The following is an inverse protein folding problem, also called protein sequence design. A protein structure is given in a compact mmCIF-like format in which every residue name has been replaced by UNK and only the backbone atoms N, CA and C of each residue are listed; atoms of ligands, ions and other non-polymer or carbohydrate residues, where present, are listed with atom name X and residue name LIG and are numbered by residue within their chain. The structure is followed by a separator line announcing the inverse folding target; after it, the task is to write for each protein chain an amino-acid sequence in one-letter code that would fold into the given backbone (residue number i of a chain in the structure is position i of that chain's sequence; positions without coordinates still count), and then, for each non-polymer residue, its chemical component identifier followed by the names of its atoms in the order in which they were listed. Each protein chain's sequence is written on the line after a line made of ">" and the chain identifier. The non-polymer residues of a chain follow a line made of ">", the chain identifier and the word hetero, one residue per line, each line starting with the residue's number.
data_IF_720494096365
#
_entry.id   IF_720494096365
#
_cell.length_a   1.000
_cell.length_b   1.000
_cell.length_c   1.000
_cell.angle_alpha   90.00
_cell.angle_beta   90.00
_cell.angle_gamma   90.00
#
_symmetry.space_group_name_H-M   'P 1'
#
loop_
_entity.id
_entity.type
_entity.pdbx_description
1 polymer ?
#
# COMPACT_ATOMS: atom_id res chain seq x y z
N UNK A 1 -31.25 -4.83 7.21
CA UNK A 1 -30.52 -4.48 7.95
C UNK A 1 -30.52 -3.91 9.28
N UNK A 2 -30.29 -4.08 10.35
CA UNK A 2 -29.95 -3.51 11.24
C UNK A 2 -29.05 -2.53 11.14
N UNK A 3 -29.19 -1.00 11.40
CA UNK A 3 -28.36 -0.37 11.43
C UNK A 3 -26.53 -0.57 11.53
N UNK A 4 -26.38 -1.16 12.99
CA UNK A 4 -25.51 -2.17 13.52
C UNK A 4 -24.54 -3.37 12.51
N UNK A 5 -25.52 -3.76 11.72
CA UNK A 5 -24.66 -4.81 11.01
C UNK A 5 -24.57 -3.84 9.50
N UNK A 6 -25.00 -2.81 9.18
CA UNK A 6 -24.67 -2.22 8.19
C UNK A 6 -23.30 -1.45 8.61
N UNK A 7 -23.29 -1.00 9.80
CA UNK A 7 -21.83 -0.19 10.76
C UNK A 7 -20.87 -1.22 10.05
N UNK A 8 -21.31 -2.28 10.83
CA UNK A 8 -20.52 -3.42 10.81
C UNK A 8 -19.50 -3.87 9.56
N UNK A 9 -20.31 -3.96 8.37
CA UNK A 9 -19.81 -4.45 7.51
C UNK A 9 -19.09 -3.06 6.24
N UNK A 10 -20.13 -1.97 7.01
CA UNK A 10 -19.05 -0.61 6.23
C UNK A 10 -17.66 -0.98 6.73
N UNK A 11 -17.65 -1.00 7.91
CA UNK A 11 -16.10 -0.38 8.77
C UNK A 11 -15.50 -1.45 7.92
N UNK A 12 -15.62 -3.22 7.94
CA UNK A 12 -14.87 -4.07 7.40
C UNK A 12 -14.36 -3.51 5.93
N UNK A 13 -15.39 -3.44 5.22
CA UNK A 13 -15.07 -3.03 3.68
C UNK A 13 -13.85 -1.89 3.59
N UNK A 14 -14.11 -1.02 4.20
CA UNK A 14 -13.23 0.67 4.11
C UNK A 14 -11.64 -0.19 4.82
N UNK A 15 -11.46 -0.74 5.65
CA UNK A 15 -10.20 -2.22 6.04
C UNK A 15 -9.98 -2.94 4.88
N UNK A 16 -10.59 -3.16 4.07
CA UNK A 16 -10.20 -3.76 2.97
C UNK A 16 -9.92 -3.27 2.14
N UNK A 17 -10.42 -1.99 1.88
CA UNK A 17 -9.92 -0.89 0.58
C UNK A 17 -8.63 -0.53 0.99
N UNK A 18 -8.40 0.09 2.42
CA UNK A 18 -7.38 0.15 2.86
C UNK A 18 -5.98 -0.60 2.73
N UNK A 19 -6.40 -1.87 3.04
CA UNK A 19 -5.28 -3.02 2.95
C UNK A 19 -4.70 -3.06 1.66
N UNK A 20 -6.19 -3.32 1.08
CA UNK A 20 -5.57 -3.04 -0.98
C UNK A 20 -5.05 -2.05 -1.60
N UNK A 21 -5.04 -0.89 -1.05
CA UNK A 21 -4.51 0.39 -1.33
C UNK A 21 -2.85 0.81 -0.83
N UNK A 22 -2.94 0.56 0.27
CA UNK A 22 -1.24 0.55 0.68
C UNK A 22 -0.27 -0.31 -0.33
N UNK A 23 -0.41 -1.22 -0.10
CA UNK A 23 0.46 -2.16 -0.74
C UNK A 23 1.12 -2.23 -2.50
N UNK A 24 -0.10 -1.56 -3.32
CA UNK A 24 0.55 -1.08 -4.52
C UNK A 24 1.76 0.05 -4.56
N UNK A 25 1.83 0.77 -3.73
CA UNK A 25 2.75 1.90 -3.70
C UNK A 25 3.98 1.23 -3.57
N UNK A 26 3.78 0.59 -2.29
CA UNK A 26 5.19 -0.54 -1.33
C UNK A 26 5.40 -1.54 -2.41
N UNK A 27 4.96 -2.28 -3.44
CA UNK A 27 5.56 -3.37 -4.29
C UNK A 27 5.42 -2.65 -6.00
N UNK A 28 5.83 -1.31 -6.34
CA UNK A 28 5.57 -0.91 -7.60
C UNK A 28 6.58 -1.76 -8.62
N UNK A 29 7.39 -2.39 -8.22
CA UNK A 29 8.24 -3.26 -8.82
C UNK A 29 7.93 -4.68 -9.59
N UNK A 30 6.94 -4.67 -8.70
CA UNK A 30 6.22 -6.00 -9.52
C UNK A 30 5.43 -6.04 -10.70
N UNK A 31 4.99 -4.36 -10.61
CA UNK A 31 4.35 -4.08 -12.14
C UNK A 31 5.06 -3.47 -12.91
N UNK A 32 6.03 -2.66 -12.33
CA UNK A 32 6.77 -1.12 -13.17
C UNK A 32 8.23 -1.33 -13.34
N UNK A 33 8.86 -2.76 -12.85
CA UNK A 33 10.34 -2.73 -12.52
C UNK A 33 10.85 -1.46 -13.31
N UNK A 34 10.67 -2.13 -14.83
CA UNK A 34 11.39 -1.73 -16.12
C UNK A 34 11.17 -0.51 -15.97
N UNK A 35 10.36 0.46 -15.96
CA UNK A 35 9.60 1.83 -15.64
C UNK A 35 10.42 2.57 -14.68
N UNK A 36 10.56 1.88 -13.42
CA UNK A 36 11.35 2.24 -12.53
C UNK A 36 12.78 2.62 -12.86
N UNK A 37 13.69 1.32 -13.38
CA UNK A 37 14.62 1.74 -13.50
C UNK A 37 14.93 2.67 -14.46
N UNK A 38 14.09 2.93 -16.02
CA UNK A 38 14.69 4.27 -16.66
C UNK A 38 14.66 5.30 -16.29
N UNK A 39 12.74 5.83 -15.52
CA UNK A 39 12.95 6.91 -15.18
C UNK A 39 14.33 7.39 -14.13
N UNK A 40 13.97 6.89 -12.76
CA UNK A 40 15.28 6.87 -11.70
C UNK A 40 16.16 6.83 -12.55
N UNK A 41 17.08 6.56 -13.44
CA UNK A 41 17.95 5.80 -14.57
C UNK A 41 18.68 5.34 -13.36
N UNK A 42 18.34 3.82 -12.38
CA UNK A 42 18.58 3.41 -11.97
C UNK A 42 19.19 2.11 -12.48
N UNK A 43 20.37 1.20 -11.27
CA UNK A 43 20.15 -0.04 -11.79
C UNK A 43 19.70 -0.85 -10.87
N UNK A 44 19.24 -2.09 -11.38
CA UNK A 44 18.84 -3.75 -10.75
C UNK A 44 19.07 -3.40 -9.28
N UNK A 45 20.58 -3.21 -9.17
CA UNK A 45 20.76 -3.57 -7.52
C UNK A 45 20.74 -2.30 -6.67
N UNK A 46 20.85 -1.44 -7.31
CA UNK A 46 19.81 0.43 -6.47
C UNK A 46 18.35 -0.41 -6.29
N UNK A 47 17.53 -0.51 -6.98
CA UNK A 47 16.31 -1.01 -6.99
C UNK A 47 16.31 -2.09 -5.72
N UNK A 48 17.03 -3.29 -5.69
CA UNK A 48 16.76 -4.29 -5.06
C UNK A 48 17.32 -3.61 -3.53
N UNK A 49 17.91 -2.86 -3.33
CA UNK A 49 18.76 -2.14 -2.22
C UNK A 49 17.60 -1.02 -1.54
N UNK A 50 16.44 -0.92 -2.01
CA UNK A 50 15.39 -0.24 -1.84
C UNK A 50 14.65 -1.39 -1.38
N UNK A 51 14.42 -2.48 -1.66
CA UNK A 51 13.70 -3.33 -1.33
C UNK A 51 14.09 -4.19 -0.48
N UNK A 52 15.49 -4.45 0.04
CA UNK A 52 16.30 -4.55 0.81
C UNK A 52 16.24 -4.12 2.15
N UNK A 53 16.43 -2.51 2.05
CA UNK A 53 15.66 -1.57 3.55
C UNK A 53 14.25 -1.86 3.63
N UNK A 54 13.72 -1.94 2.53
CA UNK A 54 12.06 -2.12 3.27
C UNK A 54 11.43 -3.40 4.31
N UNK A 55 12.90 -4.50 3.62
CA UNK A 55 12.39 -6.14 4.60
C UNK A 55 13.36 -5.92 5.93
N UNK A 56 14.38 -4.64 5.92
CA UNK A 56 14.94 -4.69 7.27
C UNK A 56 13.85 -4.37 8.19
N UNK A 57 13.16 -3.26 7.34
CA UNK A 57 12.17 -2.58 8.64
C UNK A 57 11.47 -3.25 8.84
N UNK A 58 10.66 -4.24 7.80
CA UNK A 58 9.81 -4.58 8.18
C UNK A 58 10.19 -6.32 9.24
N UNK A 59 11.34 -6.92 8.83
CA UNK A 59 11.97 -7.75 10.52
C UNK A 59 11.93 -7.22 11.88
N UNK A 60 11.91 -5.77 11.54
CA UNK A 60 12.01 -5.45 13.04
C UNK A 60 11.17 -4.41 13.62
N UNK A 61 10.07 -4.24 12.93
CA UNK A 61 8.61 -3.64 12.99
C UNK A 61 7.59 -4.53 13.31
N UNK A 62 7.63 -5.83 12.83
CA UNK A 62 6.56 -6.75 13.39
C UNK A 62 6.23 -6.40 14.80
N UNK A 63 7.25 -6.73 15.61
CA UNK A 63 7.03 -6.93 17.15
C UNK A 63 6.62 -5.45 17.70
N UNK A 64 7.22 -4.65 17.34
CA UNK A 64 6.73 -3.41 17.75
C UNK A 64 5.32 -2.61 17.40
N UNK A 65 5.24 -3.27 16.48
CA UNK A 65 3.70 -3.13 15.73
C UNK A 65 2.29 -3.18 16.70
N UNK A 66 2.78 -5.02 16.83
CA UNK A 66 1.91 -5.09 18.51
C UNK A 66 1.48 -4.43 18.94
N UNK A 67 2.53 -3.74 19.92
CA UNK A 67 2.57 -3.15 21.00
C UNK A 67 2.12 -1.62 20.76
N UNK A 68 2.32 -1.11 19.46
CA UNK A 68 1.45 -0.08 19.03
C UNK A 68 -0.01 0.06 18.86
N UNK A 69 -0.20 -0.85 18.63
CA UNK A 69 -1.88 -1.14 18.00
C UNK A 69 -2.49 -1.59 19.30
N UNK A 70 -1.55 -2.35 20.11
CA UNK A 70 -2.07 -2.25 22.01
C UNK A 70 -2.74 -1.34 22.45
N UNK A 71 -1.57 -0.05 22.09
CA UNK A 71 -1.42 1.41 23.40
C UNK A 71 -2.44 2.34 22.52
N UNK A 72 -2.21 2.34 21.12
CA UNK A 72 -3.04 3.77 20.06
C UNK A 72 -4.03 2.93 19.44
N UNK A 73 -4.86 4.08 18.86
CA UNK A 73 -6.38 3.08 18.43
C UNK A 73 -6.23 2.78 17.12
N UNK A 74 -5.87 2.08 16.55
CA UNK A 74 -6.06 1.39 15.42
C UNK A 74 -6.84 2.24 14.25
N UNK A 75 -8.06 2.92 14.35
CA UNK A 75 -8.06 3.78 13.28
C UNK A 75 -7.19 5.18 12.54
N UNK A 76 -6.58 5.48 14.01
CA UNK A 76 -5.64 6.81 13.92
C UNK A 76 -4.42 6.24 13.00
N UNK A 77 -3.79 4.77 13.55
CA UNK A 77 -2.84 4.30 13.36
C UNK A 77 -3.17 3.75 11.79
N UNK A 78 -3.92 3.91 10.94
CA UNK A 78 -4.49 3.41 9.78
C UNK A 78 -4.69 4.62 9.11
N UNK A 79 -5.12 5.41 9.56
CA UNK A 79 -5.24 6.99 8.79
C UNK A 79 -3.93 7.35 8.61
N UNK A 80 -2.82 7.46 9.64
CA UNK A 80 -1.63 7.87 9.80
C UNK A 80 -0.95 7.12 8.36
N UNK A 81 -0.90 5.89 8.38
CA UNK A 81 0.10 5.29 7.71
C UNK A 81 -0.59 5.07 6.49
N UNK A 82 -1.92 5.16 5.57
CA UNK A 82 -2.46 5.83 4.77
C UNK A 82 -2.13 7.33 3.94
N UNK A 83 -2.18 7.92 4.90
CA UNK A 83 -1.30 9.48 4.70
C UNK A 83 -0.17 9.83 4.36
N UNK A 84 0.49 9.26 5.33
CA UNK A 84 1.96 9.19 5.21
C UNK A 84 2.57 8.34 4.21
N UNK A 85 2.18 7.23 3.74
CA UNK A 85 2.14 6.51 2.32
C UNK A 85 1.81 7.15 0.78
N UNK A 86 0.50 7.72 1.02
CA UNK A 86 0.52 8.81 0.39
C UNK A 86 1.39 9.83 0.08
N UNK A 87 1.50 10.37 1.18
CA UNK A 87 2.74 11.80 0.47
C UNK A 87 3.92 11.14 0.09
N UNK A 88 4.57 9.71 0.94
CA UNK A 88 5.54 9.17 0.03
C UNK A 88 5.11 9.03 -1.19
N UNK A 89 4.41 8.44 -1.77
CA UNK A 89 3.93 8.14 -3.42
C UNK A 89 3.76 9.64 -4.07
N UNK A 90 3.51 10.48 -3.43
CA UNK A 90 3.13 11.98 -4.00
C UNK A 90 4.70 12.44 -4.24
N UNK A 91 5.63 12.50 -3.43
CA UNK A 91 7.17 12.26 -3.79
C UNK A 91 7.85 11.37 -3.93
N UNK A 92 7.43 10.48 -4.07
CA UNK A 92 8.53 9.56 -5.83
C UNK A 92 7.73 9.92 -6.93
N UNK A 93 6.42 10.29 -6.99
CA UNK A 93 6.09 10.97 -8.41
C UNK A 93 6.93 12.16 -8.79
N UNK A 94 7.54 12.98 -7.98
CA UNK A 94 8.51 14.02 -8.28
C UNK A 94 10.47 13.61 -8.99
N UNK A 95 10.29 12.01 -8.84
CA UNK A 95 11.34 11.31 -9.49
C UNK A 95 12.30 12.06 -9.02
N UNK A 96 12.59 11.43 -7.37
CA UNK A 96 13.57 12.91 -6.28
C UNK A 96 14.77 11.75 -7.30
N UNK A 97 16.35 12.41 -6.29
CA UNK A 97 17.50 11.02 -6.20
C UNK A 97 17.35 10.45 -5.45
N UNK A 98 18.20 9.13 -5.78
CA UNK A 98 18.47 7.89 -5.54
C UNK A 98 18.32 7.76 -4.10
N UNK A 99 19.28 8.75 -3.16
CA UNK A 99 18.76 8.78 -1.32
C UNK A 99 17.23 9.31 -0.85
N UNK A 100 17.01 9.85 -2.09
CA UNK A 100 15.59 10.11 -1.38
C UNK A 100 14.49 9.65 -1.49
N UNK A 101 14.54 8.78 -2.54
CA UNK A 101 13.59 7.26 -2.96
C UNK A 101 14.06 6.41 -1.72
N UNK A 102 15.50 5.80 -1.55
CA UNK A 102 15.36 5.25 -0.02
C UNK A 102 14.75 5.37 1.09
N UNK A 103 15.09 7.27 1.15
CA UNK A 103 14.29 7.31 2.51
C UNK A 103 12.70 7.29 2.05
N UNK A 104 11.91 7.35 0.95
CA UNK A 104 10.90 6.93 0.53
C UNK A 104 10.10 5.89 0.75
N UNK A 105 11.53 4.89 0.37
CA UNK A 105 11.14 3.05 1.15
C UNK A 105 10.90 3.11 2.28
N UNK A 106 11.72 3.44 3.35
CA UNK A 106 11.91 3.66 4.48
C UNK A 106 11.10 3.75 5.47
N UNK A 107 10.40 4.98 4.75
CA UNK A 107 9.08 5.47 5.35
C UNK A 107 7.94 4.74 5.04
N UNK A 108 7.67 4.31 3.70
CA UNK A 108 6.74 3.27 3.47
C UNK A 108 6.39 1.64 3.85
N UNK A 109 8.04 1.23 4.05
CA UNK A 109 8.25 0.39 5.16
C UNK A 109 8.02 0.69 7.23
N UNK A 110 8.28 1.84 7.35
CA UNK A 110 7.70 2.55 8.72
C UNK A 110 6.16 2.17 8.88
N UNK A 111 5.47 2.95 7.67
CA UNK A 111 4.19 3.10 7.95
C UNK A 111 3.15 1.93 7.56
N UNK A 112 3.72 1.01 6.85
CA UNK A 112 2.76 -0.31 6.51
C UNK A 112 3.10 -1.90 7.31
N UNK A 113 4.41 -1.09 8.48
CA UNK A 113 4.23 -2.08 9.03
C UNK A 113 4.41 -1.92 10.56
N UNK A 114 4.55 -1.13 11.54
CA UNK A 114 4.67 -0.19 12.53
C UNK A 114 3.24 0.39 13.14
N UNK A 115 2.28 0.68 12.21
CA UNK A 115 1.24 1.51 12.18
C UNK A 115 -0.21 0.74 11.08
N UNK A 116 0.69 -0.45 10.24
CA UNK A 116 -0.61 -0.62 9.53
C UNK A 116 -1.14 -1.67 10.04
N UNK A 117 0.07 -2.99 9.71
CA UNK A 117 -0.20 -3.84 9.90
C UNK A 117 -1.22 -4.78 11.17
N UNK A 118 -0.35 -4.66 12.66
CA UNK A 118 -1.00 -5.05 13.52
C UNK A 118 -3.01 -4.07 13.36
N UNK A 119 -2.60 -2.55 13.17
CA UNK A 119 -4.24 -2.23 13.13
C UNK A 119 -4.90 -2.76 12.67
N UNK A 120 -4.89 -3.04 11.56
CA UNK A 120 -5.85 -3.44 10.60
C UNK A 120 -6.50 -4.73 10.56
N UNK A 121 -5.22 -5.71 11.50
CA UNK A 121 -5.70 -7.12 12.07
C UNK A 121 -6.32 -7.01 13.15
N UNK A 122 -6.02 -6.23 13.85
CA UNK A 122 -6.99 -5.78 15.51
C UNK A 122 -8.36 -5.32 14.98
N UNK A 123 -8.75 -4.10 14.17
CA UNK A 123 -10.07 -3.83 13.99
C UNK A 123 -10.78 -5.11 12.89
N UNK A 124 -10.51 -5.88 12.15
CA UNK A 124 -11.03 -7.31 11.84
C UNK A 124 -11.35 -7.87 12.91
N UNK A 125 -10.74 -8.27 13.99
CA UNK A 125 -10.54 -8.77 14.95
C UNK A 125 -11.57 -8.72 15.60
N UNK A 126 -11.47 -7.31 15.69
CA UNK A 126 -12.78 -7.15 17.03
C UNK A 126 -13.97 -6.95 16.37
N UNK A 127 -14.09 -6.59 15.00
CA UNK A 127 -15.59 -6.65 14.04
C UNK A 127 -16.04 -7.94 13.71
N UNK A 128 -15.28 -8.90 13.98
CA UNK A 128 -15.39 -10.16 13.35
C UNK A 128 -16.07 -11.28 14.45
N UNK A 129 -16.87 -11.42 14.75
CA UNK A 129 -17.12 -12.81 16.39
C UNK A 129 -16.43 -13.53 16.00
N UNK A 130 -16.20 -14.58 17.13
CA UNK A 130 -15.29 -15.99 17.08
C UNK A 130 -15.64 -16.77 15.91
N UNK A 131 -16.53 -16.70 15.78
CA UNK A 131 -17.17 -17.79 14.48
C UNK A 131 -16.89 -16.97 13.00
N UNK A 132 -16.71 -15.69 12.83
CA UNK A 132 -16.85 -15.21 11.85
C UNK A 132 -15.21 -14.79 10.95
N UNK A 133 -14.62 -15.09 12.28
CA UNK A 133 -13.06 -14.75 12.37
C UNK A 133 -12.44 -14.75 10.90
N UNK A 134 -12.30 -16.54 10.80
CA UNK A 134 -12.21 -16.90 9.32
C UNK A 134 -12.54 -16.71 8.40
N UNK A 135 -13.78 -16.32 8.08
CA UNK A 135 -14.49 -15.51 6.83
C UNK A 135 -14.15 -14.00 6.72
N UNK A 136 -13.82 -13.42 7.62
CA UNK A 136 -13.35 -12.51 7.60
C UNK A 136 -11.96 -12.08 7.23
N UNK A 137 -11.57 -12.79 7.98
CA UNK A 137 -9.48 -12.77 7.37
C UNK A 137 -9.36 -12.86 6.33
N UNK A 138 -10.23 -13.91 5.81
CA UNK A 138 -10.55 -14.69 4.12
C UNK A 138 -10.90 -13.67 3.42
N UNK A 139 -11.80 -13.20 3.57
CA UNK A 139 -12.37 -11.99 3.12
C UNK A 139 -11.43 -10.59 2.88
N UNK A 140 -10.36 -10.39 4.15
CA UNK A 140 -9.54 -9.16 3.79
C UNK A 140 -8.45 -9.56 3.01
N UNK A 141 -7.92 -10.77 2.54
CA UNK A 141 -6.97 -11.46 2.09
C UNK A 141 -7.37 -11.26 0.76
N UNK A 142 -8.78 -12.06 0.32
CA UNK A 142 -9.22 -11.94 -0.96
C UNK A 142 -9.58 -10.10 -1.62
N UNK A 143 -10.34 -10.07 -0.75
CA UNK A 143 -10.53 -8.55 -1.18
C UNK A 143 -9.35 -7.72 -1.24
N UNK A 144 -8.52 -7.19 -0.83
CA UNK A 144 -7.35 -6.85 -0.65
C UNK A 144 -6.57 -7.17 -2.20
N UNK A 145 -6.74 -8.57 -2.57
CA UNK A 145 -6.17 -9.13 -3.77
C UNK A 145 -6.98 -8.11 -5.11
N UNK A 146 -7.99 -8.07 -4.54
CA UNK A 146 -9.05 -7.63 -5.38
C UNK A 146 -9.07 -6.27 -6.00
N UNK A 147 -8.58 -5.30 -4.74
CA UNK A 147 -8.69 -3.96 -4.79
C UNK A 147 -6.86 -3.68 -5.52
N UNK A 148 -6.10 -4.40 -5.04
CA UNK A 148 -4.42 -4.10 -5.69
C UNK A 148 -4.67 -4.82 -7.32
N UNK A 149 -5.73 -5.32 -7.70
CA UNK A 149 -5.78 -5.95 -9.12
C UNK A 149 -6.36 -4.78 -9.64
N UNK A 150 -7.69 -4.12 -9.24
CA UNK A 150 -8.31 -2.72 -9.54
C UNK A 150 -7.64 -1.66 -10.07
N UNK A 151 -6.29 -1.01 -8.90
CA UNK A 151 -5.75 -0.54 -8.67
C UNK A 151 -4.77 -0.39 -9.82
N UNK A 152 -3.96 -1.50 -9.95
CA UNK A 152 -3.31 -1.91 -10.57
C UNK A 152 -3.75 -1.95 -12.42
N UNK A 153 -4.70 -2.56 -12.42
CA UNK A 153 -5.49 -1.89 -14.02
C UNK A 153 -6.18 -0.71 -14.11
N UNK A 154 -6.23 -0.17 -13.50
CA UNK A 154 -6.83 1.24 -13.37
C UNK A 154 -5.13 2.19 -13.57
N UNK A 155 -3.95 2.19 -12.98
CA UNK A 155 -2.96 2.95 -13.07
C UNK A 155 -2.61 2.19 -14.36
N UNK A 156 -2.35 1.03 -15.47
CA UNK A 156 -1.74 0.69 -16.15
C UNK A 156 -2.93 1.54 -17.62
N UNK A 157 -4.21 1.56 -17.57
CA UNK A 157 -5.01 1.83 -17.89
C UNK A 157 -5.14 3.44 -18.29
N UNK A 158 -4.88 4.29 -16.95
CA UNK A 158 -4.15 5.47 -17.11
C UNK A 158 -2.90 5.43 -17.74
N UNK A 159 -1.83 5.28 -17.77
CA UNK A 159 -0.65 5.03 -18.03
C UNK A 159 -0.55 5.14 -20.24
N UNK A 160 -1.50 3.96 -20.52
CA UNK A 160 -1.52 3.47 -21.74
C UNK A 160 -2.34 4.81 -22.40
N UNK A 161 -3.03 5.25 -21.87
CA UNK A 161 -4.16 6.48 -22.45
C UNK A 161 -2.72 7.75 -22.78
N UNK A 162 -1.99 8.12 -21.48
CA UNK A 162 -1.18 8.89 -21.24
C UNK A 162 0.17 8.91 -22.85
N UNK A 163 0.37 7.52 -23.02
CA UNK A 163 1.38 7.22 -23.87
C UNK A 163 1.11 7.69 -25.32
N UNK A 164 -0.51 6.90 -25.18
CA UNK A 164 -1.04 6.94 -26.25
C UNK A 164 -0.99 8.24 -27.23
N UNK A 165 -1.68 8.88 -26.42
CA UNK A 165 -1.75 10.01 -26.55
C UNK A 165 -0.42 11.07 -27.26
N UNK A 166 0.37 10.75 -26.51
CA UNK A 166 2.21 11.19 -26.66
C UNK A 166 2.38 10.85 -28.39
N UNK A 167 2.26 9.49 -28.41
CA UNK A 167 2.64 9.08 -29.86
C UNK A 167 1.83 9.35 -30.91
N UNK A 168 0.54 9.46 -30.57
CA UNK A 168 -0.18 10.44 -31.85
C UNK A 168 0.20 12.10 -32.09
N UNK A 169 0.62 12.79 -30.84
CA UNK A 169 1.36 13.98 -31.26
C UNK A 169 2.83 14.18 -31.90
N UNK A 170 3.60 12.96 -31.65
CA UNK A 170 4.94 13.21 -32.76
C UNK A 170 4.38 12.71 -33.97
N UNK A 171 3.64 11.98 -33.99
CA UNK A 171 3.50 11.19 -35.53
C UNK A 171 2.85 12.51 -36.63
N UNK A 172 2.14 13.38 -35.80
CA UNK A 172 1.58 14.67 -36.11
C UNK A 172 2.40 15.48 -36.45
N UNK A 173 3.59 15.66 -36.14
CA UNK A 173 4.98 16.39 -36.65
C UNK A 173 6.14 16.33 -37.18
#
# INVERSE_FOLDING_TARGET
>A
MSQEKFKKYFQFFLVVLAAGSIYPLIYLKSNYQETILQVFNMSNAQLNSMYTILGWVFVFGYIPSGILSDRFSAKKLLAMSLFFTGLGGLWFAQVPSYEFVMAIFAIWGFFSVFTFWSAHMKIVKLLATEKEQGTFFGILDGGRGVVEALLASLALFIFSGILGTSVEVIDKR
#
